data_IF_856433828812
#
_entry.id   IF_856433828812
#
_cell.length_a   1.000
_cell.length_b   1.000
_cell.length_c   1.000
_cell.angle_alpha   90.00
_cell.angle_beta   90.00
_cell.angle_gamma   90.00
#
_symmetry.space_group_name_H-M   'P 1'
#
loop_
_entity.id
_entity.type
_entity.pdbx_description
1 polymer ?
#
# COMPACT_ATOMS: atom_id res chain seq x y z
N UNK A 1 -7.32 12.71 0.50
CA UNK A 1 -7.77 11.35 0.40
C UNK A 1 -9.07 11.10 1.42
N UNK A 2 -10.30 10.72 1.64
CA UNK A 2 -10.76 10.38 2.49
C UNK A 2 -10.55 8.49 3.00
N UNK A 3 -11.28 8.38 3.88
CA UNK A 3 -11.32 7.37 4.61
C UNK A 3 -12.07 5.97 3.37
N UNK A 4 -12.86 6.18 3.12
CA UNK A 4 -13.78 5.56 1.58
C UNK A 4 -13.04 5.63 0.75
N UNK A 5 -12.03 6.24 0.31
CA UNK A 5 -11.26 6.26 -1.23
C UNK A 5 -10.04 5.59 -0.52
N UNK A 6 -9.04 5.64 0.36
CA UNK A 6 -8.21 4.83 0.98
C UNK A 6 -8.94 3.35 0.61
N UNK A 7 -10.04 2.96 1.58
CA UNK A 7 -10.37 1.78 1.70
C UNK A 7 -10.66 0.86 0.28
N UNK A 8 -11.17 1.32 -0.51
CA UNK A 8 -11.32 0.93 -2.36
C UNK A 8 -10.52 0.79 -2.43
N UNK A 9 -8.91 2.12 -2.62
CA UNK A 9 -7.39 1.61 -2.97
C UNK A 9 -6.68 0.25 -2.49
N UNK A 10 -7.22 0.41 -0.97
CA UNK A 10 -6.23 -0.71 -0.18
C UNK A 10 -6.89 -2.07 -0.91
N UNK A 11 -8.24 -2.13 -1.24
CA UNK A 11 -9.17 -2.91 -1.86
C UNK A 11 -8.59 -3.76 -3.62
N UNK A 12 -8.26 -2.61 -4.08
CA UNK A 12 -7.84 -3.09 -5.29
C UNK A 12 -6.06 -3.13 -5.61
N UNK A 13 -5.46 -2.63 -4.35
CA UNK A 13 -3.72 -3.23 -4.46
C UNK A 13 -3.84 -4.69 -4.05
N UNK A 14 -4.50 -4.91 -3.35
CA UNK A 14 -4.61 -6.35 -2.49
C UNK A 14 -5.37 -7.40 -3.60
N UNK A 15 -6.01 -6.84 -4.38
CA UNK A 15 -6.43 -7.85 -5.73
C UNK A 15 -5.30 -7.52 -6.62
N UNK A 16 -4.29 -7.19 -6.76
CA UNK A 16 -2.71 -7.42 -7.59
C UNK A 16 -3.11 -5.68 -8.46
N UNK A 17 -3.90 -4.94 -8.14
CA UNK A 17 -4.10 -4.10 -9.37
C UNK A 17 -2.21 -3.16 -9.04
N UNK A 18 -1.67 -3.54 -9.87
CA UNK A 18 -0.40 -2.15 -9.68
C UNK A 18 -0.31 -0.99 -9.72
N UNK A 19 -1.12 -0.35 -10.41
CA UNK A 19 -1.61 0.89 -10.08
C UNK A 19 -2.23 1.56 -8.81
N UNK A 20 -2.39 0.48 -8.26
CA UNK A 20 -3.02 1.00 -6.44
C UNK A 20 -2.05 0.44 -5.88
N UNK A 21 -1.47 -0.39 -5.91
CA UNK A 21 -0.08 -0.86 -5.24
C UNK A 21 0.61 0.89 -5.27
N UNK A 22 1.23 0.91 -6.28
CA UNK A 22 1.75 2.10 -6.71
C UNK A 22 1.94 3.64 -6.04
N UNK A 23 0.16 3.54 -6.34
CA UNK A 23 -0.67 4.83 -5.23
C UNK A 23 -0.41 4.41 -3.99
N UNK A 24 -0.53 3.67 -3.19
CA UNK A 24 -0.32 3.71 -1.85
C UNK A 24 1.41 3.80 -1.77
N UNK A 25 2.11 2.91 -2.09
CA UNK A 25 3.58 3.25 -2.43
C UNK A 25 4.29 4.81 -2.39
N UNK A 26 3.38 5.44 -3.20
CA UNK A 26 3.82 6.89 -3.37
C UNK A 26 2.75 8.00 -2.22
N UNK A 27 1.87 7.44 -1.51
CA UNK A 27 1.78 8.27 -0.49
C UNK A 27 2.42 8.27 0.67
N UNK A 28 3.05 6.93 1.30
CA UNK A 28 4.21 6.79 2.33
C UNK A 28 5.41 6.72 1.67
N UNK A 29 5.38 7.30 0.68
CA UNK A 29 7.22 7.43 0.14
C UNK A 29 7.86 8.75 1.05
N UNK A 30 7.21 9.61 1.30
CA UNK A 30 7.92 10.71 2.37
C UNK A 30 8.32 10.10 3.96
N UNK A 31 7.50 9.10 3.80
CA UNK A 31 8.31 8.17 5.19
C UNK A 31 8.93 7.16 5.03
N UNK A 32 9.06 6.37 3.77
CA UNK A 32 9.54 5.66 3.64
C UNK A 32 11.47 6.06 3.49
N UNK A 33 11.51 7.53 2.72
CA UNK A 33 12.21 8.11 2.38
C UNK A 33 13.04 8.79 3.95
N UNK A 34 11.90 9.06 4.98
CA UNK A 34 12.47 9.79 6.12
C UNK A 34 13.17 8.65 6.93
N UNK A 35 12.87 6.87 7.03
CA UNK A 35 13.14 6.05 7.66
C UNK A 35 14.11 5.48 7.23
N UNK A 36 14.44 5.55 5.73
CA UNK A 36 15.57 4.89 4.69
C UNK A 36 16.60 6.00 5.14
N UNK A 37 17.16 6.46 5.87
CA UNK A 37 18.29 7.03 6.54
C UNK A 37 19.00 6.03 7.74
N UNK A 38 20.15 5.88 7.00
CA UNK A 38 21.44 5.00 8.12
C UNK A 38 22.67 5.98 8.14
N UNK A 39 22.56 6.60 9.73
CA UNK A 39 24.01 7.55 9.74
C UNK A 39 23.48 8.79 8.89
N UNK A 40 22.53 9.20 9.05
CA UNK A 40 22.40 10.52 8.14
C UNK A 40 22.41 10.44 6.52
N UNK A 41 23.11 9.18 6.09
CA UNK A 41 22.64 8.75 4.49
C UNK A 41 21.45 7.74 4.19
N UNK A 42 21.42 8.19 2.65
CA UNK A 42 20.13 7.36 2.31
C UNK A 42 20.47 5.83 1.84
N UNK A 43 20.02 5.27 2.36
CA UNK A 43 19.89 3.42 2.20
C UNK A 43 18.89 3.29 1.44
N UNK A 44 19.64 2.82 0.40
CA UNK A 44 18.69 1.95 -0.81
C UNK A 44 18.36 0.96 -0.75
N UNK A 45 19.02 -0.28 0.10
CA UNK A 45 18.55 -1.59 0.45
C UNK A 45 17.21 -1.19 1.63
N UNK A 46 17.95 -0.59 3.05
CA UNK A 46 17.09 -0.34 3.92
C UNK A 46 15.46 0.37 3.40
N UNK A 47 15.52 1.13 2.64
CA UNK A 47 14.20 1.70 1.49
C UNK A 47 13.49 0.20 0.75
N UNK A 48 14.10 -0.52 -0.09
CA UNK A 48 13.57 -1.05 -0.55
C UNK A 48 12.92 -2.67 0.42
N UNK A 49 13.32 -2.65 1.42
CA UNK A 49 13.30 -3.46 2.36
C UNK A 49 11.85 -2.49 3.02
N UNK A 50 11.81 -1.29 3.29
CA UNK A 50 10.64 -0.76 3.60
C UNK A 50 9.43 -0.52 2.79
N UNK A 51 9.58 -0.67 1.57
CA UNK A 51 8.89 -1.02 0.28
C UNK A 51 8.22 -2.39 0.38
N UNK A 52 8.96 -3.51 0.49
CA UNK A 52 8.49 -4.27 0.97
C UNK A 52 7.79 -4.92 2.37
N UNK A 53 8.06 -4.03 3.19
CA UNK A 53 6.82 -4.28 4.31
C UNK A 53 5.95 -3.77 4.09
N UNK A 54 5.54 -2.02 3.48
CA UNK A 54 4.21 -1.77 2.64
C UNK A 54 3.29 -2.65 2.52
N UNK A 55 3.94 -3.38 1.34
CA UNK A 55 3.87 -4.67 0.36
C UNK A 55 3.39 -5.86 1.74
N UNK A 56 3.77 -6.39 1.83
CA UNK A 56 3.42 -7.09 2.96
C UNK A 56 2.18 -6.68 3.59
N UNK A 57 2.31 -5.73 4.23
CA UNK A 57 1.32 -5.27 4.79
C UNK A 57 -0.30 -4.82 4.06
N UNK A 58 -0.25 -4.55 3.13
CA UNK A 58 -1.37 -4.52 2.23
C UNK A 58 -2.06 -5.83 1.80
N UNK A 59 -1.23 -7.08 1.71
CA UNK A 59 -1.76 -8.28 1.61
C UNK A 59 -2.48 -8.75 2.95
N UNK A 60 -1.38 -8.48 4.64
CA UNK A 60 -2.17 -9.08 5.58
C UNK A 60 -2.99 -8.19 6.15
N UNK A 61 -3.19 -6.74 5.36
CA UNK A 61 -4.32 -6.26 6.24
C UNK A 61 -5.84 -6.64 6.32
N UNK A 62 -6.32 -7.21 7.67
CA UNK A 62 -7.28 -7.50 8.57
C UNK A 62 -8.71 -6.63 7.21
N UNK A 63 -8.90 -6.72 5.99
CA UNK A 63 -10.13 -6.45 5.24
C UNK A 63 -11.70 -6.70 5.66
N UNK A 64 -12.84 -5.98 5.83
CA UNK A 64 -14.01 -6.60 5.72
C UNK A 64 -14.47 -6.70 4.10
N UNK A 65 -14.44 -8.23 4.19
CA UNK A 65 -14.79 -8.67 2.51
C UNK A 65 -16.33 -8.61 2.01
N UNK A 66 -17.22 -8.47 3.17
CA UNK A 66 -18.41 -8.45 2.70
C UNK A 66 -19.01 -7.32 1.70
N UNK A 67 -18.31 -6.14 2.34
CA UNK A 67 -18.59 -4.82 1.07
C UNK A 67 -18.43 -4.88 -0.58
N UNK A 68 -17.41 -5.69 -0.28
CA UNK A 68 -16.74 -5.40 -1.41
C UNK A 68 -17.24 -6.72 -3.05
N UNK A 69 -18.07 -7.84 -2.09
CA UNK A 69 -18.68 -8.98 -2.93
C UNK A 69 -19.29 -8.89 -3.93
N UNK A 70 -19.95 -7.26 -3.96
CA UNK A 70 -21.02 -6.61 -4.68
C UNK A 70 -20.53 -5.98 -5.62
N UNK A 71 -19.20 -5.58 -5.76
CA UNK A 71 -18.29 -4.92 -6.62
C UNK A 71 -18.10 -5.62 -7.79
N UNK A 72 -17.76 -7.29 -7.61
CA UNK A 72 -17.36 -8.15 -8.55
C UNK A 72 -19.04 -8.75 -9.71
N UNK A 73 -19.95 -8.17 -9.32
CA UNK A 73 -21.13 -8.41 -9.85
C UNK A 73 -21.57 -6.95 -10.60
N UNK A 74 -20.64 -6.48 -11.80
CA UNK A 74 -21.19 -6.06 -12.68
C UNK A 74 -20.31 -6.29 -13.93
N UNK A 75 -20.92 -6.89 -14.74
CA UNK A 75 -20.23 -7.28 -16.08
C UNK A 75 -21.61 -7.14 -16.81
#
# INVERSE_FOLDING_TARGET
MQEREFEELLWKARNKDKKAVFEIIEMYRPLLLKYAKSSGKFDEDLYQELVCAVLKSIIKFPMKTEKYNNLCIKY
#
